data_IF_184414373235
#
_entry.id   IF_184414373235
#
_cell.length_a   1.000
_cell.length_b   1.000
_cell.length_c   1.000
_cell.angle_alpha   90.00
_cell.angle_beta   90.00
_cell.angle_gamma   90.00
#
_symmetry.space_group_name_H-M   'P 1'
#
loop_
_entity.id
_entity.type
_entity.pdbx_description
1 polymer ?
#
# COMPACT_ATOMS: atom_id res chain seq x y z
N UNK A 1 5.69 -27.71 -45.22
CA UNK A 1 4.32 -27.87 -44.46
C UNK A 1 4.42 -26.53 -43.22
N UNK A 2 3.93 -25.72 -44.02
CA UNK A 2 3.70 -24.11 -42.40
C UNK A 2 2.82 -24.31 -41.46
N UNK A 3 3.24 -24.38 -40.08
CA UNK A 3 2.24 -24.66 -39.01
C UNK A 3 1.75 -23.40 -39.01
N UNK A 4 0.97 -22.86 -39.46
CA UNK A 4 -0.07 -22.03 -39.04
C UNK A 4 -0.68 -22.01 -37.91
N UNK A 5 -0.04 -21.08 -36.92
CA UNK A 5 -0.28 -21.05 -35.31
C UNK A 5 -1.95 -20.18 -35.36
N UNK A 6 -3.00 -20.92 -35.85
CA UNK A 6 -3.76 -20.10 -34.77
C UNK A 6 -3.93 -19.35 -33.89
N UNK A 7 -4.27 -18.00 -34.25
CA UNK A 7 -4.33 -16.56 -32.99
C UNK A 7 -5.80 -17.20 -32.81
N UNK A 8 -6.08 -17.55 -31.69
CA UNK A 8 -7.54 -17.50 -31.36
C UNK A 8 -7.43 -15.70 -30.58
N UNK A 9 -9.03 -15.33 -31.32
CA UNK A 9 -8.84 -13.70 -30.89
C UNK A 9 -9.08 -13.76 -29.95
N UNK A 10 -8.39 -12.25 -29.14
CA UNK A 10 -8.66 -11.85 -28.00
C UNK A 10 -9.61 -11.86 -27.39
N UNK A 11 -9.56 -12.75 -26.17
CA UNK A 11 -11.28 -13.25 -25.47
C UNK A 11 -12.01 -11.80 -25.55
N UNK A 12 -13.36 -11.96 -25.37
CA UNK A 12 -14.71 -11.21 -25.91
C UNK A 12 -14.88 -10.47 -24.08
N UNK A 13 -13.70 -10.67 -23.52
CA UNK A 13 -13.69 -10.11 -22.43
C UNK A 13 -13.66 -8.58 -21.91
N UNK A 14 -14.32 -7.55 -21.04
CA UNK A 14 -14.70 -6.01 -21.11
C UNK A 14 -14.71 -6.25 -19.35
N UNK A 15 -14.09 -5.21 -18.85
CA UNK A 15 -13.99 -4.65 -17.89
C UNK A 15 -15.09 -3.99 -17.54
N UNK A 16 -16.51 -4.57 -16.72
CA UNK A 16 -17.97 -4.27 -16.61
C UNK A 16 -18.13 -2.90 -15.46
N UNK A 17 -16.51 -2.86 -15.08
CA UNK A 17 -16.68 -1.41 -13.99
C UNK A 17 -16.08 -0.63 -14.62
N UNK A 18 -14.92 -0.47 -15.92
CA UNK A 18 -14.49 0.21 -16.19
C UNK A 18 -14.86 2.09 -16.68
N UNK A 19 -16.09 2.68 -16.45
CA UNK A 19 -16.20 3.42 -16.10
C UNK A 19 -16.32 4.01 -14.53
N UNK A 20 -16.80 3.00 -14.01
CA UNK A 20 -17.12 3.63 -12.07
C UNK A 20 -15.56 3.71 -12.00
N UNK A 21 -14.41 2.76 -12.43
CA UNK A 21 -13.41 3.55 -12.05
C UNK A 21 -13.14 5.17 -11.91
N UNK A 22 -13.88 6.11 -12.23
CA UNK A 22 -13.96 7.55 -12.43
C UNK A 22 -14.56 7.72 -10.72
N UNK A 23 -15.27 7.04 -10.46
CA UNK A 23 -15.73 7.16 -8.82
C UNK A 23 -14.55 7.58 -7.62
N UNK A 24 -12.99 7.10 -8.17
CA UNK A 24 -11.86 7.16 -7.39
C UNK A 24 -11.68 9.07 -7.88
N UNK A 25 -11.26 9.47 -8.70
CA UNK A 25 -11.35 11.11 -8.98
C UNK A 25 -12.16 11.96 -8.73
N UNK A 26 -13.80 11.57 -8.18
CA UNK A 26 -14.76 12.08 -8.28
C UNK A 26 -14.90 12.79 -6.97
N UNK A 27 -13.78 11.98 -6.27
CA UNK A 27 -14.06 11.88 -4.40
C UNK A 27 -13.58 13.70 -4.06
N UNK A 28 -12.39 14.19 -4.70
CA UNK A 28 -11.70 15.29 -4.41
C UNK A 28 -12.14 16.42 -5.27
N UNK A 29 -12.84 16.38 -6.18
CA UNK A 29 -14.17 16.99 -6.86
C UNK A 29 -15.51 17.15 -5.60
N UNK A 30 -15.81 16.40 -5.31
CA UNK A 30 -17.32 16.68 -4.58
C UNK A 30 -16.84 17.02 -2.94
N UNK A 31 -15.45 16.55 -2.58
CA UNK A 31 -14.37 18.03 -1.24
C UNK A 31 -15.10 19.22 -1.54
N UNK A 32 -14.08 20.11 -3.30
CA UNK A 32 -14.22 20.81 -3.57
C UNK A 32 -15.70 21.44 -3.88
N UNK A 33 -16.72 20.42 -4.48
CA UNK A 33 -17.98 21.20 -4.14
C UNK A 33 -18.32 21.42 -3.27
N UNK A 34 -18.24 20.94 -1.93
CA UNK A 34 -18.83 20.72 -0.49
C UNK A 34 -17.50 22.46 -0.13
N UNK A 35 -16.95 22.43 -0.31
CA UNK A 35 -15.75 23.77 0.07
C UNK A 35 -15.76 24.49 -0.97
N UNK A 36 -16.71 24.90 -1.98
CA UNK A 36 -17.32 25.71 -2.78
C UNK A 36 -18.65 26.02 -2.65
N UNK A 37 -19.78 24.69 -1.52
CA UNK A 37 -20.67 25.37 -1.59
C UNK A 37 -20.50 25.98 0.11
N UNK A 38 -19.78 26.02 0.86
CA UNK A 38 -19.17 27.01 2.28
C UNK A 38 -18.93 28.28 1.70
N UNK A 39 -18.31 28.54 0.77
CA UNK A 39 -18.18 29.78 0.29
C UNK A 39 -19.10 30.54 -0.21
N UNK A 40 -19.63 30.22 -1.08
CA UNK A 40 -20.99 30.59 -1.98
C UNK A 40 -21.92 31.17 -0.96
N UNK A 41 -22.47 30.04 -0.13
CA UNK A 41 -23.37 30.32 0.82
C UNK A 41 -22.78 30.83 2.71
N UNK A 42 -21.87 30.86 2.28
CA UNK A 42 -21.70 31.25 4.23
C UNK A 42 -21.67 29.94 5.02
N UNK A 43 -22.78 29.06 4.52
CA UNK A 43 -22.93 27.93 5.56
C UNK A 43 -21.75 26.81 5.70
N UNK A 44 -21.51 26.90 7.05
CA UNK A 44 -20.31 25.70 7.33
C UNK A 44 -20.88 24.56 7.93
N UNK A 45 -21.95 24.39 7.32
CA UNK A 45 -22.42 22.65 7.32
C UNK A 45 -21.54 21.68 6.28
N UNK A 46 -21.25 22.49 5.45
CA UNK A 46 -20.99 21.81 4.27
C UNK A 46 -19.64 21.34 4.63
N UNK A 47 -18.63 21.89 5.31
CA UNK A 47 -17.68 21.09 5.92
C UNK A 47 -17.68 19.90 6.30
N UNK A 48 -18.98 19.05 6.40
CA UNK A 48 -19.05 18.17 7.43
C UNK A 48 -19.71 17.02 5.51
N UNK A 49 -19.64 17.64 4.65
CA UNK A 49 -20.11 16.67 3.85
C UNK A 49 -19.52 15.63 3.10
N UNK A 50 -18.27 15.85 3.34
CA UNK A 50 -17.25 13.91 3.08
C UNK A 50 -17.01 13.32 4.34
N UNK A 51 -16.71 14.10 5.56
CA UNK A 51 -17.26 13.12 6.70
C UNK A 51 -18.77 11.91 6.35
N UNK A 52 -19.27 12.86 6.35
CA UNK A 52 -20.78 12.13 5.91
C UNK A 52 -20.61 11.08 5.29
N UNK A 53 -20.27 11.56 4.01
CA UNK A 53 -19.83 10.26 3.18
C UNK A 53 -19.16 9.44 3.12
N UNK A 54 -18.07 9.54 4.02
CA UNK A 54 -16.82 8.53 3.96
C UNK A 54 -17.55 7.85 5.11
N UNK A 55 -17.56 8.34 6.08
CA UNK A 55 -18.57 7.68 7.61
C UNK A 55 -20.09 6.92 7.80
N UNK A 56 -20.41 7.56 6.60
CA UNK A 56 -21.95 7.24 7.00
C UNK A 56 -22.49 6.49 5.39
N UNK A 57 -22.61 7.24 4.17
CA UNK A 57 -22.67 6.84 2.81
C UNK A 57 -21.94 5.69 2.21
N UNK A 58 -20.84 5.73 1.62
CA UNK A 58 -19.96 4.26 1.65
C UNK A 58 -20.39 3.22 2.34
N UNK A 59 -19.80 3.17 3.56
CA UNK A 59 -20.30 2.15 4.50
C UNK A 59 -21.55 1.38 4.43
N UNK A 60 -22.74 1.82 4.21
CA UNK A 60 -24.00 1.96 3.86
C UNK A 60 -24.23 1.36 2.16
N UNK A 61 -23.50 2.38 1.66
CA UNK A 61 -23.27 1.87 -0.04
C UNK A 61 -23.28 0.26 -0.22
N UNK A 62 -21.85 0.19 0.60
CA UNK A 62 -21.02 -0.76 0.78
C UNK A 62 -21.78 -2.33 1.15
N UNK A 63 -22.72 -2.17 2.22
CA UNK A 63 -23.76 -3.22 2.79
C UNK A 63 -24.72 -3.50 1.95
N UNK A 64 -25.42 -2.38 0.98
CA UNK A 64 -26.56 -2.32 0.04
C UNK A 64 -26.39 -2.67 -1.31
N UNK A 65 -24.81 -2.61 -1.58
CA UNK A 65 -24.81 -3.50 -3.16
C UNK A 65 -23.86 -4.63 -3.09
N UNK A 66 -23.01 -4.69 -1.75
CA UNK A 66 -22.28 -6.00 -1.54
C UNK A 66 -20.89 -6.49 -2.19
N UNK A 67 -20.26 -7.33 -2.61
CA UNK A 67 -19.11 -8.12 -2.60
C UNK A 67 -18.54 -8.18 -4.09
N UNK A 68 -17.76 -8.34 -4.65
CA UNK A 68 -17.41 -8.68 -6.13
C UNK A 68 -16.25 -9.62 -6.00
N UNK A 69 -16.02 -10.73 -6.02
CA UNK A 69 -14.91 -11.36 -5.98
C UNK A 69 -14.55 -12.01 -7.63
N UNK A 70 -14.87 -11.28 -8.51
CA UNK A 70 -13.93 -11.97 -9.55
C UNK A 70 -13.07 -11.29 -10.26
N UNK A 71 -12.36 -11.82 -10.55
CA UNK A 71 -10.91 -12.06 -11.52
C UNK A 71 -10.93 -11.68 -12.84
N UNK A 72 -10.17 -10.76 -13.21
CA UNK A 72 -9.79 -10.44 -14.67
C UNK A 72 -8.65 -11.94 -15.44
N UNK A 73 -9.40 -12.45 -16.56
CA UNK A 73 -9.09 -13.69 -17.07
C UNK A 73 -7.55 -13.28 -17.45
N UNK A 74 -5.97 -14.78 -17.22
CA UNK A 74 -5.16 -13.95 -17.22
C UNK A 74 -4.67 -13.48 -18.62
N UNK A 75 -5.55 -13.86 -20.09
CA UNK A 75 -5.21 -13.24 -20.85
C UNK A 75 -5.39 -12.25 -21.08
N UNK A 76 -5.99 -11.30 -20.33
CA UNK A 76 -6.08 -9.94 -20.58
C UNK A 76 -5.61 -8.93 -19.48
N UNK A 77 -4.55 -9.28 -18.50
CA UNK A 77 -4.06 -8.73 -17.80
C UNK A 77 -3.04 -7.69 -17.88
N UNK A 78 -2.42 -8.71 -19.42
CA UNK A 78 -1.17 -7.86 -19.99
C UNK A 78 -1.78 -6.29 -20.52
N UNK A 79 -2.88 -6.77 -21.06
CA UNK A 79 -3.56 -5.26 -21.67
C UNK A 79 -4.17 -4.20 -20.53
N UNK A 80 -4.91 -4.60 -20.05
CA UNK A 80 -5.31 -3.76 -19.09
C UNK A 80 -4.28 -3.43 -18.30
N UNK A 81 -3.06 -3.77 -17.98
CA UNK A 81 -1.97 -2.78 -17.16
C UNK A 81 -1.01 -2.19 -18.32
N UNK A 82 -1.45 -2.35 -19.63
CA UNK A 82 -0.95 -1.26 -20.57
C UNK A 82 -2.35 -0.27 -21.03
N UNK A 83 -2.93 -0.24 -20.39
CA UNK A 83 -4.34 0.50 -20.93
C UNK A 83 -4.15 1.94 -20.10
N UNK A 84 -3.84 3.11 -20.70
CA UNK A 84 -4.13 4.48 -20.17
C UNK A 84 -5.06 5.05 -19.99
N UNK A 85 -5.95 4.34 -19.97
CA UNK A 85 -7.45 4.94 -18.85
C UNK A 85 -7.52 4.42 -18.07
N UNK A 86 -7.02 3.68 -17.27
CA UNK A 86 -6.70 3.24 -15.86
C UNK A 86 -5.76 4.35 -14.80
N UNK A 87 -4.73 4.59 -15.92
CA UNK A 87 -3.27 5.93 -15.57
C UNK A 87 -3.95 6.93 -15.36
N UNK A 88 -4.64 7.65 -16.40
CA UNK A 88 -5.10 8.89 -16.61
C UNK A 88 -6.19 8.82 -15.38
N UNK A 89 -7.12 7.81 -14.87
CA UNK A 89 -7.75 8.01 -13.84
C UNK A 89 -6.76 8.26 -12.32
N UNK A 90 -5.91 7.75 -12.43
CA UNK A 90 -4.92 8.09 -10.98
C UNK A 90 -4.60 9.37 -11.11
N UNK A 91 -4.29 9.72 -12.13
CA UNK A 91 -3.85 11.07 -12.64
C UNK A 91 -4.82 12.26 -11.81
N UNK A 92 -5.69 11.96 -12.40
CA UNK A 92 -6.87 12.76 -12.64
C UNK A 92 -7.13 13.06 -10.63
N UNK A 93 -7.06 12.53 -9.80
CA UNK A 93 -7.46 12.54 -8.37
C UNK A 93 -6.59 13.92 -7.95
N UNK A 94 -5.30 13.71 -8.47
CA UNK A 94 -3.83 15.02 -7.89
C UNK A 94 -4.36 16.60 -8.35
N UNK A 95 -5.19 16.99 -9.30
CA UNK A 95 -4.85 18.68 -9.15
C UNK A 95 -6.37 19.05 -8.21
N UNK A 96 -7.40 17.83 -8.25
CA UNK A 96 -8.71 18.28 -7.53
C UNK A 96 -8.29 18.11 -6.02
N UNK A 97 -7.31 17.49 -5.42
CA UNK A 97 -6.66 17.08 -4.16
C UNK A 97 -6.48 18.40 -3.46
N UNK A 98 -5.29 19.02 -4.70
CA UNK A 98 -4.19 20.04 -4.56
C UNK A 98 -5.44 21.17 -4.27
N UNK A 99 -6.25 21.38 -4.69
CA UNK A 99 -7.04 22.44 -5.03
C UNK A 99 -7.95 22.65 -3.77
N UNK A 100 -8.49 21.38 -3.47
CA UNK A 100 -9.46 21.14 -1.93
C UNK A 100 -8.49 21.54 -1.16
N UNK A 101 -7.02 21.03 -0.99
CA UNK A 101 -6.09 21.52 0.00
C UNK A 101 -5.80 22.80 0.13
N UNK A 102 -5.53 23.48 -1.01
CA UNK A 102 -5.41 25.32 -0.73
C UNK A 102 -6.84 26.12 -0.76
N UNK A 103 -7.72 25.54 -1.59
CA UNK A 103 -9.32 26.63 -1.10
C UNK A 103 -9.37 26.34 0.37
N UNK A 104 -10.01 25.03 1.22
CA UNK A 104 -9.54 24.45 2.22
C UNK A 104 -8.94 25.31 3.00
N UNK A 105 -7.65 25.76 3.05
CA UNK A 105 -6.62 26.28 4.15
C UNK A 105 -7.28 27.73 3.99
N UNK A 106 -7.33 28.26 2.45
CA UNK A 106 -7.71 29.42 2.57
C UNK A 106 -8.79 29.94 2.55
N UNK A 107 -9.86 29.28 3.09
CA UNK A 107 -11.28 29.22 3.49
C UNK A 107 -11.07 29.09 5.34
N UNK A 108 -10.30 28.32 5.89
CA UNK A 108 -9.76 28.52 7.03
C UNK A 108 -9.25 29.37 7.63
N UNK A 109 -8.36 29.88 7.12
CA UNK A 109 -7.34 31.50 7.33
C UNK A 109 -8.58 32.41 7.35
N UNK A 110 -9.37 32.74 6.04
CA UNK A 110 -9.72 33.90 6.31
C UNK A 110 -11.19 34.11 6.64
N UNK A 111 -11.99 33.02 6.76
CA UNK A 111 -13.46 32.56 6.75
C UNK A 111 -13.87 33.18 8.58
N UNK A 112 -12.91 32.92 9.22
CA UNK A 112 -13.60 33.68 11.23
C UNK A 112 -14.62 32.16 11.25
N UNK A 113 -14.28 31.27 11.10
CA UNK A 113 -15.42 30.06 11.16
C UNK A 113 -15.31 29.23 12.84
N UNK A 114 -16.26 29.11 13.17
CA UNK A 114 -16.81 28.68 14.90
C UNK A 114 -15.64 27.55 14.66
N UNK A 115 -15.58 26.69 15.83
CA UNK A 115 -14.86 25.85 16.29
C UNK A 115 -15.18 24.29 15.65
N UNK A 116 -16.61 23.75 15.37
CA UNK A 116 -17.17 22.90 14.85
C UNK A 116 -16.64 22.77 13.56
N UNK A 117 -17.20 24.19 12.88
CA UNK A 117 -16.85 23.99 11.55
C UNK A 117 -15.33 23.92 11.10
N UNK A 118 -14.17 24.31 11.69
CA UNK A 118 -13.12 24.26 11.69
C UNK A 118 -12.77 22.90 11.92
N UNK A 119 -13.22 22.14 12.79
CA UNK A 119 -13.10 20.52 12.98
C UNK A 119 -13.65 19.77 11.61
N UNK A 120 -15.33 20.21 11.11
CA UNK A 120 -15.40 19.92 9.95
C UNK A 120 -14.40 20.03 8.54
N UNK A 121 -13.73 21.11 8.52
CA UNK A 121 -12.43 21.76 7.76
C UNK A 121 -11.70 20.66 7.69
N UNK A 122 -11.38 20.20 8.56
CA UNK A 122 -9.58 19.42 8.89
C UNK A 122 -10.35 18.10 8.58
N UNK A 123 -11.57 17.85 9.17
CA UNK A 123 -11.61 16.14 8.97
C UNK A 123 -11.68 15.99 7.45
N UNK A 124 -12.18 17.13 6.82
CA UNK A 124 -12.56 17.04 5.15
C UNK A 124 -11.75 17.17 4.26
N UNK A 125 -10.51 17.78 4.65
CA UNK A 125 -9.46 17.88 3.77
C UNK A 125 -8.62 17.17 3.99
N UNK A 126 -8.26 16.40 5.49
CA UNK A 126 -7.35 15.13 6.18
C UNK A 126 -8.12 14.30 5.32
N UNK A 127 -9.11 13.47 5.16
CA UNK A 127 -9.64 12.65 5.00
C UNK A 127 -9.38 12.67 3.01
N UNK A 128 -9.92 13.98 2.03
CA UNK A 128 -9.15 13.72 0.86
C UNK A 128 -7.91 13.89 0.83
N UNK A 129 -7.03 14.01 1.91
CA UNK A 129 -5.22 13.97 1.45
C UNK A 129 -5.11 12.72 2.56
N UNK A 130 -5.61 11.99 3.07
CA UNK A 130 -5.42 10.30 3.39
C UNK A 130 -6.03 9.59 2.40
N UNK A 131 -7.22 10.04 1.50
CA UNK A 131 -7.79 8.84 0.30
C UNK A 131 -6.56 9.28 -0.65
N UNK A 132 -5.68 10.64 -1.16
CA UNK A 132 -5.45 10.67 -1.81
C UNK A 132 -3.64 9.78 -1.82
N UNK A 133 -3.51 8.88 -0.58
CA UNK A 133 -2.48 8.38 -0.01
C UNK A 133 -2.19 7.11 -0.76
N UNK A 134 -3.78 6.74 -1.64
CA UNK A 134 -4.12 5.66 -2.45
C UNK A 134 -3.83 5.73 -3.73
N UNK A 135 -3.78 7.18 -4.32
CA UNK A 135 -3.55 7.54 -5.30
C UNK A 135 -1.43 7.30 -5.58
N UNK A 136 -1.03 8.10 -4.43
CA UNK A 136 0.49 7.90 -4.29
C UNK A 136 0.71 6.50 -3.79
N UNK A 137 0.57 5.15 -3.41
CA UNK A 137 0.51 4.16 -3.23
C UNK A 137 0.61 3.90 -4.81
N UNK A 138 -0.64 4.00 -5.84
CA UNK A 138 -0.69 3.30 -6.51
C UNK A 138 0.42 3.31 -8.16
N UNK A 139 0.90 4.68 -8.00
CA UNK A 139 1.61 5.69 -8.74
C UNK A 139 3.16 5.02 -8.27
N UNK A 140 3.87 5.07 -6.72
CA UNK A 140 4.58 4.67 -6.21
C UNK A 140 5.39 3.42 -6.44
N UNK A 141 4.71 2.32 -6.50
CA UNK A 141 4.81 0.83 -6.92
C UNK A 141 5.64 1.07 -8.36
N UNK A 142 5.19 1.92 -9.19
CA UNK A 142 5.64 1.61 -10.36
C UNK A 142 6.99 2.43 -10.79
N UNK A 143 7.79 1.67 -11.61
CA UNK A 143 9.00 1.84 -11.88
C UNK A 143 9.11 3.08 -12.97
N UNK A 144 8.08 3.82 -13.56
CA UNK A 144 8.12 5.38 -14.59
C UNK A 144 8.81 5.97 -13.57
N UNK A 145 9.52 6.95 -13.86
CA UNK A 145 10.16 7.90 -12.90
C UNK A 145 8.74 9.08 -12.80
N UNK A 146 8.01 9.22 -13.59
CA UNK A 146 6.68 10.74 -13.88
C UNK A 146 6.21 9.99 -12.31
N UNK A 147 5.74 9.19 -12.46
CA UNK A 147 4.71 8.13 -11.42
C UNK A 147 5.21 8.44 -10.30
N UNK A 148 6.96 7.53 -10.08
CA UNK A 148 7.22 8.10 -8.37
C UNK A 148 7.34 9.57 -8.34
N UNK A 149 7.28 10.78 -9.13
CA UNK A 149 7.32 11.68 -9.29
C UNK A 149 6.37 12.19 -8.41
N UNK A 150 5.19 11.88 -8.95
CA UNK A 150 3.78 12.23 -8.88
C UNK A 150 3.48 11.54 -7.35
N UNK A 151 3.97 10.17 -7.10
CA UNK A 151 3.57 10.01 -5.72
C UNK A 151 3.94 10.37 -4.63
N UNK A 152 5.55 10.93 -5.00
CA UNK A 152 6.13 11.94 -3.54
C UNK A 152 5.20 13.25 -3.51
N UNK A 153 4.84 14.06 -4.85
CA UNK A 153 3.86 15.31 -4.77
C UNK A 153 2.50 15.07 -4.26
N UNK A 154 2.10 13.64 -4.22
CA UNK A 154 0.83 13.52 -3.52
C UNK A 154 0.40 13.14 -2.34
N UNK A 155 1.80 13.02 -1.66
CA UNK A 155 1.86 12.57 -0.42
C UNK A 155 2.47 14.18 0.49
N UNK A 156 2.51 15.09 -0.24
CA UNK A 156 3.32 16.38 0.72
C UNK A 156 1.60 17.25 1.03
N UNK A 157 0.85 16.85 0.61
CA UNK A 157 -0.49 17.78 1.75
C UNK A 157 -0.67 16.81 2.84
N UNK A 158 -0.47 15.86 3.17
CA UNK A 158 -0.44 14.64 4.09
C UNK A 158 0.94 14.83 5.08
N UNK A 159 1.74 15.39 4.31
CA UNK A 159 3.38 15.48 5.30
C UNK A 159 3.74 14.24 5.75
N UNK A 160 3.41 13.09 4.80
CA UNK A 160 3.50 11.80 5.17
C UNK A 160 4.36 11.25 3.61
N UNK A 161 5.25 11.96 3.56
CA UNK A 161 6.15 11.47 2.25
C UNK A 161 7.15 10.57 2.40
N UNK A 162 7.66 10.12 3.58
CA UNK A 162 8.43 9.42 3.63
C UNK A 162 7.76 7.45 3.69
N UNK A 163 6.42 7.57 3.45
CA UNK A 163 5.47 6.29 3.14
C UNK A 163 6.25 5.93 2.03
N UNK A 164 6.77 6.51 0.95
CA UNK A 164 7.08 6.06 -0.31
C UNK A 164 8.19 5.30 -0.63
N UNK A 165 8.98 5.52 0.55
CA UNK A 165 10.38 4.46 1.18
C UNK A 165 9.79 3.44 1.76
N UNK A 166 9.30 3.87 2.65
CA UNK A 166 8.71 2.73 4.05
C UNK A 166 7.86 1.46 3.39
N UNK A 167 6.86 2.26 2.59
CA UNK A 167 5.52 1.10 2.40
C UNK A 167 6.76 0.41 1.10
N UNK A 168 7.28 0.75 0.08
CA UNK A 168 7.56 0.27 -1.18
C UNK A 168 8.84 -0.69 -0.67
N UNK A 169 9.92 -0.70 0.39
CA UNK A 169 11.10 -0.78 -0.08
C UNK A 169 11.39 -1.86 2.05
N UNK A 170 10.55 -1.32 2.47
CA UNK A 170 10.18 -2.01 3.77
C UNK A 170 9.02 -2.64 4.38
N UNK A 171 7.59 -1.99 4.01
CA UNK A 171 6.78 -2.80 4.91
C UNK A 171 6.49 -4.36 3.66
N UNK A 172 6.06 -4.33 2.69
CA UNK A 172 6.55 -5.07 1.38
C UNK A 172 7.11 -6.16 1.53
N UNK A 173 8.57 -6.09 1.98
CA UNK A 173 9.61 -6.61 3.35
C UNK A 173 9.14 -7.59 4.16
N UNK A 174 8.82 -6.36 5.19
CA UNK A 174 8.41 -6.84 6.73
C UNK A 174 7.12 -7.34 6.59
N UNK A 175 5.96 -6.93 6.18
CA UNK A 175 4.59 -7.24 6.31
C UNK A 175 4.10 -8.63 7.09
N UNK A 176 3.39 -8.71 7.92
CA UNK A 176 3.11 -9.79 9.27
C UNK A 176 4.22 -10.40 9.66
N UNK A 177 5.45 -9.64 9.84
CA UNK A 177 6.83 -10.06 10.41
C UNK A 177 6.67 -9.04 11.78
N UNK A 178 7.76 -9.18 13.06
CA UNK A 178 7.98 -8.20 14.19
C UNK A 178 8.59 -6.91 13.62
N UNK A 179 9.13 -7.13 12.70
CA UNK A 179 10.19 -6.01 11.96
C UNK A 179 9.18 -4.52 11.47
N UNK A 180 8.22 -5.43 10.93
CA UNK A 180 7.09 -4.39 10.57
C UNK A 180 6.66 -3.62 11.04
N UNK A 181 6.62 -1.96 11.24
CA UNK A 181 5.62 -0.46 11.98
C UNK A 181 4.40 -0.99 11.86
N UNK A 182 4.05 -1.25 10.58
CA UNK A 182 2.69 -1.25 9.91
C UNK A 182 1.96 -2.45 9.74
N UNK A 183 2.32 -3.70 10.43
CA UNK A 183 2.00 -4.54 11.04
C UNK A 183 1.57 -4.63 12.64
N UNK A 184 -0.18 -4.44 12.63
CA UNK A 184 -0.72 -4.78 13.87
C UNK A 184 -1.24 -5.60 14.83
N UNK A 185 -0.64 -5.72 16.01
CA UNK A 185 -0.79 -6.93 16.85
C UNK A 185 -2.23 -7.19 17.53
N UNK A 186 -2.74 -8.73 17.39
CA UNK A 186 -3.61 -8.89 18.11
C UNK A 186 -3.84 -8.63 19.82
N UNK A 187 -5.00 -7.81 20.26
CA UNK A 187 -5.16 -7.36 21.14
C UNK A 187 -4.56 -5.87 21.34
N UNK A 188 -3.50 -5.61 20.23
CA UNK A 188 -3.05 -3.84 20.59
C UNK A 188 -4.40 -3.03 20.20
N UNK A 189 -4.42 -2.16 20.53
CA UNK A 189 -5.74 -0.98 20.06
C UNK A 189 -4.96 -0.21 19.30
N UNK A 190 -5.69 0.16 18.00
CA UNK A 190 -5.69 1.48 17.05
C UNK A 190 -4.64 2.50 17.53
N UNK A 191 -4.87 2.65 18.66
CA UNK A 191 -4.48 4.47 19.68
C UNK A 191 -3.27 3.70 20.58
N UNK A 192 -2.97 2.44 20.71
CA UNK A 192 -1.24 1.96 20.81
C UNK A 192 -0.48 2.11 19.67
N UNK A 193 -1.27 1.24 18.08
CA UNK A 193 -0.79 1.08 17.46
C UNK A 193 -0.27 2.36 16.28
N UNK A 194 -1.18 3.53 16.54
CA UNK A 194 -0.74 5.05 15.82
C UNK A 194 0.63 5.15 16.19
N UNK A 195 1.05 5.80 17.44
CA UNK A 195 2.37 6.19 17.59
C UNK A 195 3.77 4.88 17.08
N UNK A 196 3.27 3.59 17.60
CA UNK A 196 3.94 3.07 17.15
C UNK A 196 4.27 2.78 15.28
N UNK A 197 3.80 2.79 15.01
CA UNK A 197 3.45 2.91 13.26
C UNK A 197 4.32 4.04 12.63
N UNK A 198 3.63 5.23 13.38
CA UNK A 198 3.97 6.74 12.27
C UNK A 198 5.73 6.85 13.09
N UNK A 199 6.44 6.51 13.91
CA UNK A 199 7.60 6.78 14.59
C UNK A 199 8.43 5.50 14.02
N UNK A 200 7.89 4.57 13.51
CA UNK A 200 8.25 3.18 13.26
C UNK A 200 8.84 3.52 12.01
N UNK A 201 7.49 3.54 11.13
CA UNK A 201 7.68 4.02 9.86
C UNK A 201 8.68 5.09 9.30
N UNK A 202 9.03 6.41 10.02
CA UNK A 202 9.68 7.13 9.84
C UNK A 202 11.15 6.95 9.94
N UNK A 203 11.30 6.06 11.25
CA UNK A 203 12.77 5.63 11.26
C UNK A 203 13.47 4.26 10.28
N UNK A 204 12.31 3.87 10.21
CA UNK A 204 12.95 2.87 9.16
C UNK A 204 12.47 3.26 7.48
N UNK A 205 12.21 3.93 6.93
CA UNK A 205 12.42 4.99 5.89
C UNK A 205 13.50 5.44 5.90
N UNK A 206 13.98 6.69 7.06
CA UNK A 206 15.23 7.06 6.75
C UNK A 206 16.54 6.09 6.79
N UNK A 207 16.56 4.39 7.32
CA UNK A 207 17.10 3.99 7.20
C UNK A 207 17.45 2.89 6.00
N UNK A 208 16.74 2.46 5.79
CA UNK A 208 16.70 2.18 4.11
C UNK A 208 16.78 2.92 3.30
N UNK A 209 16.88 4.10 3.22
CA UNK A 209 17.32 5.29 2.49
C UNK A 209 18.75 5.35 2.21
N UNK A 210 19.05 5.90 3.71
CA UNK A 210 20.62 6.24 4.24
C UNK A 210 21.49 4.97 3.34
N UNK A 211 20.73 3.42 3.45
CA UNK A 211 21.32 2.84 3.40
C UNK A 211 21.75 2.41 1.82
N UNK A 212 20.60 2.69 0.87
CA UNK A 212 21.00 2.96 -0.67
C UNK A 212 21.77 4.15 -0.99
N UNK A 213 21.95 4.71 -0.06
CA UNK A 213 22.95 6.11 -0.73
C UNK A 213 24.49 6.01 -0.01
N UNK A 214 24.54 5.27 0.93
CA UNK A 214 25.58 3.94 1.30
C UNK A 214 26.61 3.26 0.38
N UNK A 215 25.53 2.84 0.04
CA UNK A 215 25.68 1.60 -1.24
C UNK A 215 26.12 2.02 -2.57
N UNK A 216 25.39 3.56 -2.91
CA UNK A 216 25.76 4.11 -3.55
C UNK A 216 26.82 5.41 -3.67
N UNK A 217 28.19 5.09 -2.60
CA UNK A 217 28.99 6.40 -2.07
C UNK A 217 28.26 8.08 -2.12
N UNK A 218 27.58 7.82 -1.42
CA UNK A 218 26.61 9.06 -1.50
C UNK A 218 26.39 9.33 0.36
N UNK A 219 26.53 10.72 0.84
CA UNK A 219 25.87 11.14 1.96
C UNK A 219 23.88 11.01 2.25
N UNK A 220 23.81 10.67 3.30
CA UNK A 220 22.57 10.22 3.83
C UNK A 220 21.61 11.59 3.61
N UNK A 221 22.65 12.79 3.77
CA UNK A 221 21.99 14.52 3.42
C UNK A 221 22.87 14.51 2.25
N UNK A 222 21.72 14.54 1.47
CA UNK A 222 22.11 15.00 -0.29
C UNK A 222 20.60 15.08 -0.94
N UNK A 223 20.91 16.16 -2.23
CA UNK A 223 19.61 15.95 -2.44
C UNK A 223 19.16 14.10 -3.51
N UNK A 224 20.03 13.55 -3.54
CA UNK A 224 19.86 12.12 -4.39
C UNK A 224 18.38 11.32 -2.44
N UNK A 225 18.68 12.01 -1.72
CA UNK A 225 17.70 11.13 -0.75
C UNK A 225 16.48 11.46 -1.13
N UNK A 226 15.66 10.30 -0.96
CA UNK A 226 13.64 10.42 -1.52
C UNK A 226 13.06 10.73 -0.79
N UNK A 227 13.52 10.46 0.77
CA UNK A 227 12.90 10.93 1.69
C UNK A 227 12.77 12.56 2.20
N UNK A 228 14.30 13.20 1.89
CA UNK A 228 14.04 14.39 1.97
C UNK A 228 13.74 15.39 0.69
N UNK A 229 13.40 14.90 -0.43
CA UNK A 229 12.98 15.47 -1.60
C UNK A 229 11.65 15.31 -1.44
N UNK A 230 10.98 14.20 -0.70
CA UNK A 230 9.90 14.71 -0.66
C UNK A 230 9.35 15.54 0.66
N UNK A 231 9.81 15.05 1.58
CA UNK A 231 9.69 16.16 2.56
C UNK A 231 10.27 17.92 2.21
N UNK A 232 10.91 18.17 1.56
CA UNK A 232 11.41 19.06 0.38
C UNK A 232 9.45 19.66 -0.08
N UNK A 233 8.87 19.04 -0.74
CA UNK A 233 7.60 18.91 -1.00
C UNK A 233 6.53 19.79 -0.33
N UNK A 234 6.63 19.14 0.88
CA UNK A 234 5.53 19.32 1.93
C UNK A 234 5.74 21.08 2.29
N UNK A 235 7.13 21.03 3.07
CA UNK A 235 7.66 22.22 3.16
C UNK A 235 7.42 23.41 2.22
N UNK A 236 7.84 23.47 1.45
CA UNK A 236 7.59 24.41 -0.51
C UNK A 236 5.77 24.36 -0.15
N UNK A 237 4.88 23.52 -0.49
CA UNK A 237 3.61 23.90 -0.24
C UNK A 237 3.41 24.36 1.03
N UNK A 238 3.45 23.85 2.53
CA UNK A 238 2.89 24.54 3.78
C UNK A 238 3.68 25.67 4.25
N UNK A 239 4.93 25.72 3.64
CA UNK A 239 5.94 27.19 3.92
C UNK A 239 4.82 28.72 2.76
N UNK A 240 4.74 27.36 1.67
CA UNK A 240 4.16 28.62 0.76
C UNK A 240 2.29 29.56 1.25
N UNK A 241 1.55 28.31 1.51
CA UNK A 241 0.42 28.89 2.34
C UNK A 241 0.21 29.55 3.32
N UNK A 242 1.99 29.38 4.46
CA UNK A 242 1.73 30.09 5.47
C UNK A 242 2.24 30.77 5.06
N UNK A 243 3.45 31.91 4.19
CA UNK A 243 3.60 33.28 4.03
C UNK A 243 2.60 33.82 3.04
N UNK A 244 1.71 33.11 2.73
CA UNK A 244 1.04 33.83 2.25
C UNK A 244 -0.74 34.06 3.20
N UNK A 245 -0.75 32.91 3.92
CA UNK A 245 -2.24 33.30 4.93
C UNK A 245 -2.02 33.26 6.30
N UNK A 246 -0.85 33.48 6.74
CA UNK A 246 -0.68 33.64 7.81
C UNK A 246 -0.44 32.28 8.64
N UNK A 247 0.11 31.70 10.04
CA UNK A 247 0.28 30.89 10.67
C UNK A 247 -0.77 30.29 10.96
N UNK A 248 -2.13 30.72 10.72
CA UNK A 248 -3.26 29.96 11.10
C UNK A 248 -3.05 28.25 10.03
N UNK A 249 -3.35 28.89 8.59
CA UNK A 249 -3.15 28.19 7.47
C UNK A 249 -1.95 26.89 7.83
N UNK A 250 -0.67 27.40 8.83
CA UNK A 250 0.61 25.99 9.05
C UNK A 250 -0.31 25.15 10.04
N UNK A 251 -1.00 25.51 11.19
CA UNK A 251 -1.61 24.69 12.20
C UNK A 251 -2.80 23.87 11.56
N UNK A 252 -3.59 24.52 10.79
CA UNK A 252 -4.94 23.92 9.67
C UNK A 252 -4.13 22.69 8.85
N UNK A 253 -2.92 22.89 8.19
CA UNK A 253 -2.13 22.29 7.25
C UNK A 253 -1.68 21.08 7.87
N UNK A 254 -1.08 21.44 9.22
CA UNK A 254 -0.53 20.37 9.97
C UNK A 254 -1.31 19.36 10.84
N UNK A 255 -2.27 19.74 11.35
CA UNK A 255 -3.56 19.04 11.80
C UNK A 255 -4.42 17.76 11.13
N UNK A 256 -4.65 18.99 9.66
CA UNK A 256 -5.15 18.05 8.49
C UNK A 256 -4.22 16.88 7.95
N UNK A 257 -3.26 17.11 7.95
CA UNK A 257 -1.83 16.10 7.56
C UNK A 257 -2.11 15.02 8.68
N UNK A 258 -2.14 15.39 9.90
CA UNK A 258 -1.90 13.95 11.29
C UNK A 258 -3.22 13.58 10.52
N UNK A 259 -4.55 14.07 10.38
CA UNK A 259 -5.45 13.06 10.11
C UNK A 259 -5.40 12.27 9.04
N UNK A 260 -5.06 12.44 7.58
CA UNK A 260 -4.91 11.99 6.73
C UNK A 260 -4.25 10.92 6.83
N UNK A 261 -3.06 11.45 7.70
CA UNK A 261 -1.58 9.97 7.92
C UNK A 261 -2.39 9.10 8.99
N UNK A 262 -2.93 9.35 9.57
CA UNK A 262 -3.90 8.59 10.60
C UNK A 262 -5.16 7.64 9.95
N UNK A 263 -5.53 8.15 8.58
CA UNK A 263 -6.37 7.19 8.07
C UNK A 263 -5.86 6.44 7.33
N UNK A 264 -4.91 6.79 6.38
CA UNK A 264 -3.68 5.68 6.15
C UNK A 264 -3.20 4.29 6.99
N UNK A 265 -3.12 5.22 8.42
CA UNK A 265 -2.60 4.00 9.40
C UNK A 265 -3.86 3.16 10.18
N UNK A 266 -4.81 3.67 10.02
CA UNK A 266 -5.74 2.49 10.32
C UNK A 266 -6.13 1.53 9.55
N UNK A 267 -5.94 2.26 7.84
CA UNK A 267 -6.01 1.04 7.55
C UNK A 267 -4.76 0.14 6.80
N UNK A 268 -4.21 0.22 7.27
CA UNK A 268 -2.96 -0.50 7.70
C UNK A 268 -2.91 -1.14 8.94
N UNK A 269 -3.88 -1.20 9.99
CA UNK A 269 -4.29 -1.41 11.24
C UNK A 269 -5.07 -2.51 10.90
N UNK A 270 -6.32 -2.48 10.30
CA UNK A 270 -7.26 -3.51 9.85
C UNK A 270 -6.77 -4.88 9.14
N UNK A 271 -5.84 -3.92 7.76
CA UNK A 271 -5.16 -5.05 6.75
C UNK A 271 -4.02 -5.87 7.25
N UNK A 272 -3.63 -6.03 8.70
CA UNK A 272 -2.66 -7.02 9.01
C UNK A 272 -2.65 -7.18 10.66
N UNK A 273 -3.85 -7.07 11.00
CA UNK A 273 -4.48 -7.37 12.45
C UNK A 273 -4.44 -8.92 12.97
N UNK A 274 -3.21 -9.21 13.55
CA UNK A 274 -2.81 -10.23 14.25
C UNK A 274 -2.01 -11.60 13.78
N UNK A 275 -1.55 -11.18 12.02
CA UNK A 275 -1.25 -11.75 10.94
C UNK A 275 0.35 -11.97 11.15
N UNK A 276 0.76 -13.04 11.15
CA UNK A 276 2.40 -13.72 11.30
C UNK A 276 2.83 -14.75 10.54
N UNK A 277 4.21 -13.94 9.32
CA UNK A 277 4.51 -14.94 8.90
C UNK A 277 5.27 -16.04 9.78
N UNK A 278 5.37 -17.06 8.92
CA UNK A 278 5.79 -18.19 9.52
C UNK A 278 7.70 -17.60 9.40
N UNK A 279 8.43 -17.99 11.03
CA UNK A 279 9.84 -18.09 10.78
C UNK A 279 10.36 -19.07 10.52
N UNK A 280 11.58 -19.63 9.74
CA UNK A 280 12.26 -20.21 9.35
C UNK A 280 13.35 -20.37 10.27
N UNK A 281 13.38 -21.46 11.14
CA UNK A 281 14.43 -21.36 12.40
C UNK A 281 16.51 -21.53 11.68
N UNK A 282 16.25 -22.77 10.15
CA UNK A 282 17.19 -22.92 9.64
C UNK A 282 17.48 -21.94 8.90
N UNK A 283 16.98 -21.12 8.26
CA UNK A 283 17.19 -20.44 6.87
C UNK A 283 17.23 -19.18 7.50
N UNK A 284 16.89 -18.74 8.97
CA UNK A 284 16.90 -17.27 9.49
C UNK A 284 15.98 -16.05 8.88
N UNK A 285 15.38 -16.60 8.52
CA UNK A 285 14.05 -15.84 7.54
C UNK A 285 12.52 -16.23 7.89
N UNK A 286 12.16 -15.24 7.52
CA UNK A 286 10.24 -15.37 7.48
C UNK A 286 10.07 -15.75 5.94
N UNK A 287 9.13 -17.02 6.11
CA UNK A 287 8.94 -17.34 4.72
C UNK A 287 7.95 -15.96 3.81
N UNK A 288 7.96 -16.43 2.00
CA UNK A 288 7.84 -15.49 1.19
C UNK A 288 6.16 -14.65 2.04
N UNK A 289 6.00 -13.51 1.44
CA UNK A 289 4.74 -12.58 1.43
C UNK A 289 3.92 -13.47 0.66
N UNK A 290 2.66 -13.91 1.21
CA UNK A 290 1.34 -14.72 0.33
C UNK A 290 0.50 -14.18 0.54
N UNK A 291 -1.10 -14.32 -0.12
CA UNK A 291 -2.35 -13.83 0.04
C UNK A 291 -2.88 -14.00 1.42
N UNK A 292 -2.53 -15.12 2.51
CA UNK A 292 -2.98 -15.29 3.58
C UNK A 292 -2.03 -14.51 4.90
N UNK A 293 -1.30 -13.52 4.13
CA UNK A 293 -0.64 -12.63 5.16
C UNK A 293 -1.41 -11.24 5.48
N UNK A 294 -2.65 -11.00 5.11
CA UNK A 294 -3.53 -9.44 4.98
C UNK A 294 -4.58 -9.94 5.14
N UNK A 295 -5.44 -9.01 5.63
CA UNK A 295 -7.09 -9.35 5.67
C UNK A 295 -7.18 -8.69 4.05
N UNK A 296 -8.29 -8.89 3.76
CA UNK A 296 -8.77 -8.47 2.44
C UNK A 296 -10.47 -8.30 2.27
N UNK A 297 -11.03 -7.36 1.40
CA UNK A 297 -12.11 -7.13 1.35
C UNK A 297 -12.70 -6.73 -0.09
N UNK A 298 -13.78 -7.45 -0.77
CA UNK A 298 -14.27 -7.61 -1.68
C UNK A 298 -15.14 -6.31 -2.57
N UNK A 299 -15.93 -5.67 -1.39
CA UNK A 299 -16.79 -4.53 -1.35
C UNK A 299 -16.86 -3.92 -2.59
N UNK A 300 -17.90 -3.94 -3.28
CA UNK A 300 -17.53 -3.11 -4.94
C UNK A 300 -17.52 -1.56 -4.42
N UNK A 301 -17.80 -0.78 -3.84
CA UNK A 301 -18.08 0.90 -3.86
C UNK A 301 -16.92 0.85 -3.33
N UNK A 302 -16.54 0.50 -2.40
CA UNK A 302 -14.58 0.96 -0.98
C UNK A 302 -13.70 0.43 -2.03
N UNK A 303 -13.78 -0.56 -3.12
CA UNK A 303 -13.02 -0.68 -4.49
C UNK A 303 -12.91 -0.22 -5.49
N UNK A 304 -13.83 0.35 -5.86
CA UNK A 304 -13.81 1.48 -7.02
C UNK A 304 -13.33 2.85 -6.39
N UNK A 305 -14.12 2.93 -4.83
CA UNK A 305 -13.39 4.39 -4.28
C UNK A 305 -12.34 4.35 -4.25
N UNK A 306 -11.42 3.14 -3.63
CA UNK A 306 -9.60 2.93 -3.34
C UNK A 306 -9.09 2.32 -4.50
N UNK A 307 -9.39 2.57 -5.56
CA UNK A 307 -8.21 1.35 -6.90
C UNK A 307 -8.19 0.16 -5.97
N UNK A 308 -9.50 -0.40 -5.72
CA UNK A 308 -9.38 -2.14 -5.26
C UNK A 308 -8.54 -2.16 -4.51
N UNK A 309 -7.65 -1.40 -3.48
CA UNK A 309 -7.03 -1.73 -2.48
C UNK A 309 -7.13 -2.41 -1.52
N UNK A 310 -8.69 -2.51 -1.41
CA UNK A 310 -8.61 -4.15 -0.26
C UNK A 310 -8.53 -5.52 -1.16
N UNK A 311 -7.97 -5.42 -2.21
CA UNK A 311 -7.80 -6.86 -2.28
C UNK A 311 -6.26 -6.33 -2.34
N UNK A 312 -5.80 -6.24 -0.91
CA UNK A 312 -4.72 -6.02 -0.48
C UNK A 312 -3.90 -7.26 -0.48
N UNK A 313 -3.96 -8.80 -0.16
CA UNK A 313 -3.39 -9.95 -0.43
C UNK A 313 -3.05 -9.73 -2.03
N UNK A 314 -3.49 -9.51 -2.88
CA UNK A 314 -2.86 -9.63 -3.97
C UNK A 314 -1.73 -8.72 -4.31
N UNK A 315 -2.19 -7.71 -3.71
CA UNK A 315 -1.34 -6.20 -3.64
C UNK A 315 0.13 -6.33 -3.00
N UNK A 316 0.25 -7.20 -1.66
CA UNK A 316 1.20 -7.82 -0.87
C UNK A 316 2.02 -8.97 -1.37
N UNK A 317 1.39 -9.83 -2.35
CA UNK A 317 2.02 -10.73 -3.06
C UNK A 317 2.58 -10.49 -3.96
N UNK A 318 1.43 -9.42 -4.97
CA UNK A 318 2.21 -8.98 -6.18
C UNK A 318 1.81 -7.47 -6.37
N UNK A 319 3.42 -6.74 -6.11
CA UNK A 319 3.10 -4.79 -5.27
C UNK A 319 3.26 -4.32 -6.67
N UNK A 320 3.80 -4.99 -8.13
CA UNK A 320 3.38 -4.03 -8.73
C UNK A 320 2.36 -4.16 -10.05
N UNK A 321 1.87 -5.08 -9.75
CA UNK A 321 0.12 -5.24 -10.20
C UNK A 321 -0.52 -4.28 -10.22
N UNK A 322 -1.08 -3.36 -11.42
CA UNK A 322 -2.09 -2.07 -11.30
C UNK A 322 -3.44 -2.35 -10.94
N UNK A 323 -4.11 -1.84 -9.80
CA UNK A 323 -5.21 -1.68 -9.53
C UNK A 323 -5.90 -2.44 -10.16
N UNK A 324 -5.96 -2.18 -11.19
CA UNK A 324 -7.14 -3.08 -12.39
C UNK A 324 -6.99 -4.02 -12.71
N UNK A 325 -6.06 -4.68 -12.52
CA UNK A 325 -5.69 -6.07 -12.61
C UNK A 325 -5.43 -6.95 -11.48
N UNK A 326 -5.89 -6.11 -9.79
CA UNK A 326 -5.83 -7.01 -8.81
C UNK A 326 -6.93 -8.44 -8.59
N UNK A 327 -6.16 -9.23 -7.72
CA UNK A 327 -6.91 -10.39 -7.69
C UNK A 327 -7.63 -10.55 -5.78
N UNK A 328 -8.70 -11.37 -6.45
CA UNK A 328 -9.33 -11.85 -4.85
C UNK A 328 -8.81 -13.87 -5.29
N UNK A 329 -8.68 -14.66 -3.46
CA UNK A 329 -7.74 -15.19 -3.69
C UNK A 329 -8.61 -15.95 -2.27
N UNK A 330 -9.48 -17.33 -2.39
CA UNK A 330 -10.38 -17.60 -1.50
C UNK A 330 -9.08 -18.09 -0.14
N UNK A 331 -8.09 -17.98 -0.16
CA UNK A 331 -7.26 -18.70 0.78
C UNK A 331 -6.84 -17.43 1.58
N UNK A 332 -7.26 -15.91 1.38
CA UNK A 332 -7.24 -14.77 2.10
C UNK A 332 -7.83 -14.40 2.95
N UNK A 333 -7.63 -14.38 4.18
CA UNK A 333 -8.31 -13.91 5.38
C UNK A 333 -9.03 -12.54 5.11
N UNK A 334 -10.98 -13.00 5.26
CA UNK A 334 -11.66 -11.87 5.04
C UNK A 334 -11.96 -10.88 5.87
N UNK A 335 -11.90 -9.48 5.96
CA UNK A 335 -12.75 -8.90 6.78
C UNK A 335 -14.37 -8.19 6.66
N UNK A 336 -14.66 -8.56 7.64
CA UNK A 336 -16.51 -8.62 7.50
C UNK A 336 -17.65 -7.55 6.94
N UNK A 337 -16.64 -6.53 6.37
CA UNK A 337 -17.26 -5.50 5.95
C UNK A 337 -16.03 -4.81 4.95
N UNK A 338 -16.44 -3.66 4.36
CA UNK A 338 -15.84 -2.45 3.47
C UNK A 338 -14.42 -1.89 4.45
N UNK A 339 -13.63 -1.46 4.18
CA UNK A 339 -12.90 -1.01 4.61
C UNK A 339 -13.56 0.58 5.24
N UNK A 340 -14.06 1.18 5.19
CA UNK A 340 -14.93 2.53 5.43
C UNK A 340 -15.81 1.86 7.30
N UNK A 341 -16.34 1.01 6.38
CA UNK A 341 -17.18 0.48 7.80
C UNK A 341 -15.69 -0.62 9.06
N UNK A 342 -14.91 -0.65 8.60
CA UNK A 342 -14.18 -1.70 9.50
C UNK A 342 -12.89 -0.58 10.00
N UNK A 343 -12.79 1.04 9.35
CA UNK A 343 -12.14 1.98 9.96
C UNK A 343 -12.87 2.83 11.44
N UNK A 344 -14.47 2.82 10.97
CA UNK A 344 -15.06 3.03 12.49
C UNK A 344 -15.15 2.40 13.69
N UNK A 345 -15.20 0.79 13.42
CA UNK A 345 -14.87 -0.34 14.47
C UNK A 345 -13.37 -0.62 14.81
N UNK A 346 -12.80 -0.14 14.36
CA UNK A 346 -10.96 0.16 14.62
C UNK A 346 -11.10 0.98 15.74
N UNK A 347 -11.69 2.29 15.31
CA UNK A 347 -11.53 3.40 16.45
C UNK A 347 -12.05 2.52 18.15
N UNK A 348 -13.05 1.90 18.18
CA UNK A 348 -14.02 1.38 19.18
C UNK A 348 -13.18 0.14 19.74
N UNK A 349 -12.00 -0.13 20.56
CA UNK A 349 -11.40 -1.02 20.57
C UNK A 349 -12.19 -2.30 21.41
N UNK A 350 -12.92 -1.58 21.85
CA UNK A 350 -13.56 -2.97 22.65
C UNK A 350 -14.97 -4.36 21.51
N UNK A 351 -15.25 -3.21 20.79
CA UNK A 351 -15.58 -3.86 19.53
C UNK A 351 -15.15 -4.22 18.35
N UNK A 352 -13.54 -3.72 18.07
CA UNK A 352 -12.71 -4.23 17.51
C UNK A 352 -12.37 -5.72 17.90
N UNK A 353 -11.68 -5.91 19.22
CA UNK A 353 -11.99 -7.11 19.90
C UNK A 353 -12.52 -8.13 19.95
N UNK A 354 -13.49 -7.49 19.49
CA UNK A 354 -14.94 -8.80 19.45
C UNK A 354 -14.97 -9.21 18.35
N UNK A 355 -15.09 -8.27 17.36
CA UNK A 355 -15.17 -8.90 16.32
C UNK A 355 -13.60 -9.51 15.67
N UNK A 356 -12.61 -8.90 15.71
CA UNK A 356 -11.62 -9.24 14.89
C UNK A 356 -10.49 -10.35 15.95
N UNK A 357 -10.57 -10.89 17.09
CA UNK A 357 -9.74 -11.18 17.74
C UNK A 357 -10.29 -13.13 17.11
N UNK A 358 -11.59 -13.23 17.12
CA UNK A 358 -11.74 -14.63 17.03
C UNK A 358 -11.74 -14.86 15.30
N UNK A 359 -11.48 -13.83 14.38
CA UNK A 359 -11.06 -13.93 13.06
C UNK A 359 -9.85 -14.36 12.79
N UNK A 360 -9.05 -14.14 13.96
CA UNK A 360 -7.81 -14.01 14.04
C UNK A 360 -7.64 -15.44 14.52
N UNK A 361 -7.90 -15.77 15.64
CA UNK A 361 -8.04 -17.51 16.10
C UNK A 361 -8.46 -18.11 15.01
N UNK A 362 -9.45 -18.04 13.93
CA UNK A 362 -9.59 -18.58 12.78
C UNK A 362 -8.97 -18.99 11.80
N UNK A 363 -8.27 -17.84 11.49
CA UNK A 363 -7.19 -18.03 10.47
C UNK A 363 -6.02 -19.02 11.10
N UNK A 364 -6.00 -18.78 12.33
CA UNK A 364 -4.39 -19.56 12.44
C UNK A 364 -4.91 -20.46 13.18
N UNK A 365 -6.50 -21.87 13.24
CA UNK A 365 -7.03 -22.81 13.36
C UNK A 365 -6.39 -22.70 15.16
N UNK A 366 -7.06 -21.86 15.81
CA UNK A 366 -6.91 -21.94 17.51
C UNK A 366 -5.33 -21.84 17.52
N UNK A 367 -3.88 -21.91 17.01
CA UNK A 367 -3.21 -22.00 17.25
C UNK A 367 -2.26 -20.57 17.39
N UNK A 368 -2.35 -19.55 18.20
CA UNK A 368 -2.30 -18.30 18.23
C UNK A 368 -1.06 -18.22 18.94
N UNK A 369 -0.14 -19.07 19.04
CA UNK A 369 1.33 -19.09 18.65
C UNK A 369 1.93 -19.18 17.07
N UNK A 370 1.08 -19.32 16.10
CA UNK A 370 1.78 -18.59 14.86
C UNK A 370 0.95 -16.97 14.93
N UNK A 371 0.24 -16.44 15.58
CA UNK A 371 0.13 -15.14 15.36
C UNK A 371 0.54 -13.92 16.21
N UNK A 372 0.96 -12.81 15.55
CA UNK A 372 0.74 -11.99 16.46
C UNK A 372 0.46 -11.11 17.35
N UNK A 373 1.13 -11.66 18.58
CA UNK A 373 0.01 -11.18 19.61
C UNK A 373 0.89 -9.56 20.06
N UNK A 374 0.22 -9.27 20.90
CA UNK A 374 0.35 -7.54 21.64
C UNK A 374 1.47 -8.31 22.69
N UNK A 375 2.75 -7.98 23.39
CA UNK A 375 3.32 -8.80 24.53
C UNK A 375 2.21 -8.58 25.90
N UNK A 376 1.99 -7.31 25.79
CA UNK A 376 1.10 -7.07 27.64
C UNK A 376 0.06 -8.24 27.56
N UNK A 377 -0.43 -8.08 26.20
CA UNK A 377 -1.90 -9.27 26.62
C UNK A 377 -1.69 -10.86 26.14
N UNK A 378 -0.65 -11.08 26.02
CA UNK A 378 -0.47 -12.00 25.18
C UNK A 378 -0.88 -13.53 25.89
N UNK A 379 -0.68 -13.45 27.23
CA UNK A 379 -1.08 -14.45 28.04
C UNK A 379 -2.71 -14.82 28.33
N UNK A 380 -3.24 -13.77 28.50
CA UNK A 380 -4.42 -13.33 28.21
C UNK A 380 -5.15 -14.00 26.78
N UNK A 381 -4.54 -13.65 26.02
CA UNK A 381 -4.98 -14.10 24.27
C UNK A 381 -4.80 -15.19 24.28
N UNK A 382 -4.06 -16.04 24.57
CA UNK A 382 -3.30 -17.28 25.02
C UNK A 382 -4.17 -18.29 25.40
N UNK A 383 -4.62 -17.87 26.74
CA UNK A 383 -5.76 -18.58 27.66
C UNK A 383 -6.95 -18.61 27.40
N UNK A 384 -7.58 -17.21 26.52
CA UNK A 384 -8.65 -16.95 25.90
C UNK A 384 -9.30 -18.18 24.44
N UNK A 385 -8.18 -18.26 23.42
CA UNK A 385 -8.40 -18.33 22.16
C UNK A 385 -7.44 -19.98 21.96
N UNK A 386 -6.42 -20.02 22.25
CA UNK A 386 -5.70 -21.13 21.93
C UNK A 386 -6.10 -22.39 22.50
N UNK A 387 -6.37 -22.95 21.48
CA UNK A 387 -7.38 -24.46 21.54
C UNK A 387 -6.16 -25.10 21.27
N UNK A 388 -6.29 -26.84 21.49
CA UNK A 388 -5.72 -27.59 21.07
C UNK A 388 -5.49 -28.04 19.36
N UNK A 389 -4.76 -27.69 19.19
CA UNK A 389 -4.58 -27.43 17.47
C UNK A 389 -4.60 -28.64 16.35
N UNK A 390 -6.02 -28.67 15.33
CA UNK A 390 -6.03 -29.58 14.91
C UNK A 390 -5.02 -29.62 13.71
N UNK A 391 -3.75 -30.80 13.92
CA UNK A 391 -2.67 -30.37 12.72
C UNK A 391 -3.15 -29.94 11.56
N UNK A 392 -2.64 -29.31 11.13
CA UNK A 392 -2.99 -28.49 9.33
C UNK A 392 -2.41 -30.09 8.83
N UNK A 393 -3.18 -29.79 7.67
CA UNK A 393 -2.69 -30.77 6.17
C UNK A 393 -1.25 -30.49 6.49
N UNK A 394 -0.24 -31.17 5.97
CA UNK A 394 1.03 -30.32 5.42
C UNK A 394 0.81 -29.84 4.24
N UNK A 395 1.75 -28.79 4.42
CA UNK A 395 1.20 -27.66 2.94
C UNK A 395 1.57 -28.22 1.94
N UNK A 396 0.36 -28.25 1.06
CA UNK A 396 0.48 -28.96 -0.36
C UNK A 396 2.24 -28.59 -0.57
N UNK A 397 2.98 -29.37 -1.50
CA UNK A 397 3.88 -29.40 -1.87
C UNK A 397 3.48 -28.96 -3.15
N UNK A 398 2.86 -27.94 -3.50
CA UNK A 398 3.44 -26.77 -4.38
C UNK A 398 4.43 -26.78 -4.25
N UNK A 399 5.25 -27.71 -5.21
CA UNK A 399 6.53 -27.31 -5.94
C UNK A 399 6.80 -25.71 -6.50
N UNK A 400 7.40 -24.91 -5.40
CA UNK A 400 8.11 -23.90 -6.40
C UNK A 400 8.51 -24.51 -7.36
N UNK A 401 8.21 -24.86 -8.36
CA UNK A 401 8.97 -24.46 -9.87
C UNK A 401 9.92 -23.78 -9.63
N UNK A 402 11.17 -23.84 -9.03
CA UNK A 402 12.40 -23.23 -9.21
C UNK A 402 12.03 -22.89 -10.80
N UNK A 403 12.57 -21.88 -11.70
CA UNK A 403 13.13 -21.72 -13.29
C UNK A 403 13.88 -22.83 -12.68
N UNK A 404 14.05 -23.75 -14.17
CA UNK A 404 14.47 -25.05 -13.94
C UNK A 404 16.30 -24.93 -13.67
N UNK A 405 16.90 -25.63 -13.10
CA UNK A 405 18.32 -25.91 -12.74
C UNK A 405 18.99 -26.06 -14.34
N UNK A 406 19.10 -24.14 -15.18
CA UNK A 406 19.93 -24.32 -15.92
C UNK A 406 21.66 -24.44 -15.17
N UNK A 407 22.05 -25.28 -15.93
CA UNK A 407 23.11 -26.07 -15.09
C UNK A 407 24.20 -24.98 -15.17
N UNK A 408 24.34 -23.72 -14.17
CA UNK A 408 25.86 -23.00 -14.09
C UNK A 408 26.98 -23.03 -14.72
N UNK A 409 27.00 -22.67 -16.30
CA UNK A 409 28.42 -22.50 -16.70
C UNK A 409 30.13 -21.76 -15.45
N UNK A 410 30.76 -22.08 -15.37
CA UNK A 410 31.42 -21.93 -14.05
C UNK A 410 31.89 -20.51 -13.77
N UNK A 411 31.97 -19.78 -15.12
CA UNK A 411 31.89 -18.41 -15.18
C UNK A 411 30.91 -17.17 -15.48
N UNK A 412 30.18 -17.75 -15.39
CA UNK A 412 28.67 -16.82 -15.14
C UNK A 412 28.69 -15.89 -13.99
N UNK A 413 28.74 -14.59 -14.39
CA UNK A 413 28.21 -13.38 -13.51
C UNK A 413 27.21 -13.46 -13.04
N UNK A 414 26.83 -13.84 -11.67
CA UNK A 414 25.38 -13.97 -10.98
C UNK A 414 25.34 -12.92 -10.01
N UNK A 415 24.02 -11.80 -9.86
CA UNK A 415 23.73 -11.29 -8.95
C UNK A 415 22.36 -11.38 -8.49
N UNK A 416 22.56 -12.22 -7.00
CA UNK A 416 21.10 -12.65 -6.29
C UNK A 416 20.04 -10.90 -5.47
N UNK A 417 18.62 -11.05 -5.69
CA UNK A 417 18.11 -10.65 -4.73
C UNK A 417 17.98 -10.82 -3.44
N UNK A 418 18.17 -10.61 -2.75
CA UNK A 418 18.45 -10.68 -1.14
C UNK A 418 17.36 -10.51 -0.64
N UNK A 419 15.72 -10.16 -1.33
CA UNK A 419 14.51 -10.26 -1.09
C UNK A 419 14.02 -11.70 -1.08
N UNK A 420 14.01 -12.13 -2.28
CA UNK A 420 13.02 -13.34 -2.66
C UNK A 420 13.90 -13.96 -3.17
N UNK A 421 15.34 -13.79 -3.52
CA UNK A 421 15.88 -15.01 -4.08
C UNK A 421 15.99 -14.94 -5.37
N UNK A 422 15.22 -14.19 -6.03
CA UNK A 422 15.86 -14.15 -7.67
C UNK A 422 17.27 -14.22 -7.74
N UNK A 423 17.30 -14.91 -8.93
CA UNK A 423 19.17 -14.86 -9.61
C UNK A 423 19.21 -14.26 -10.52
N UNK A 424 19.70 -12.86 -11.49
CA UNK A 424 20.29 -12.66 -12.18
C UNK A 424 21.65 -13.04 -12.91
N UNK A 425 21.59 -13.92 -14.37
CA UNK A 425 22.41 -14.30 -14.95
C UNK A 425 23.16 -14.04 -16.00
N UNK A 426 24.38 -13.11 -16.40
CA UNK A 426 24.36 -12.73 -17.24
C UNK A 426 24.16 -13.09 -18.79
N UNK A 427 24.34 -14.67 -18.72
CA UNK A 427 24.71 -15.54 -19.70
C UNK A 427 22.88 -16.16 -20.28
N UNK A 428 22.11 -15.94 -19.54
CA UNK A 428 20.22 -15.53 -19.37
C UNK A 428 19.69 -14.35 -19.45
N UNK A 429 20.17 -13.66 -19.21
CA UNK A 429 19.60 -12.27 -19.45
C UNK A 429 18.50 -12.23 -18.05
N UNK A 430 17.19 -11.52 -18.83
CA UNK A 430 15.86 -10.88 -18.57
C UNK A 430 14.87 -10.90 -19.07
N UNK A 431 14.67 -11.93 -20.26
CA UNK A 431 14.01 -11.97 -21.88
C UNK A 431 12.67 -11.05 -21.05
N UNK A 432 11.67 -11.33 -20.14
CA UNK A 432 11.07 -10.76 -19.94
C UNK A 432 10.78 -8.97 -19.25
N UNK A 433 11.66 -8.68 -19.09
CA UNK A 433 11.84 -7.56 -19.01
C UNK A 433 12.62 -6.87 -20.05
N UNK A 434 12.71 -7.57 -21.43
CA UNK A 434 13.09 -7.01 -22.60
C UNK A 434 15.06 -7.21 -22.58
N UNK A 435 15.25 -7.62 -21.31
CA UNK A 435 16.80 -7.97 -21.30
C UNK A 435 17.71 -8.94 -22.16
N UNK A 436 18.11 -8.77 -22.71
CA UNK A 436 19.16 -10.30 -23.81
C UNK A 436 19.88 -10.89 -23.06
N UNK A 437 19.87 -12.22 -23.50
CA UNK A 437 20.90 -12.98 -22.84
C UNK A 437 21.99 -12.32 -23.45
N UNK A 438 23.12 -12.56 -22.73
CA UNK A 438 24.25 -11.86 -22.10
C UNK A 438 24.92 -10.35 -21.72
N UNK A 439 23.53 -9.99 -21.72
CA UNK A 439 23.69 -8.43 -21.10
C UNK A 439 24.81 -8.30 -19.43
N UNK A 440 25.61 -7.73 -19.66
CA UNK A 440 26.26 -7.19 -18.32
C UNK A 440 25.34 -6.74 -17.23
N UNK A 441 25.44 -7.37 -16.20
CA UNK A 441 25.31 -6.37 -15.33
C UNK A 441 25.55 -4.67 -14.79
N UNK A 442 26.92 -4.85 -14.95
CA UNK A 442 27.21 -3.41 -15.10
C UNK A 442 26.25 -2.52 -16.41
N UNK A 443 25.71 -2.85 -17.21
CA UNK A 443 25.19 -2.34 -18.16
C UNK A 443 23.18 -1.92 -17.50
N UNK A 444 22.88 -2.69 -16.34
CA UNK A 444 21.82 -2.63 -16.13
C UNK A 444 22.05 -1.08 -15.10
N UNK A 445 20.26 -0.24 -15.66
CA UNK A 445 20.23 0.32 -14.81
C UNK A 445 20.33 0.70 -13.43
N UNK A 446 20.57 2.09 -12.36
CA UNK A 446 20.71 0.93 -11.08
C UNK A 446 19.76 1.31 -10.15
N UNK A 447 18.39 1.59 -10.68
CA UNK A 447 17.07 1.95 -10.81
C UNK A 447 16.35 0.81 -11.28
N UNK A 448 16.76 -0.15 -11.63
CA UNK A 448 16.28 -1.37 -12.20
C UNK A 448 16.05 -2.33 -11.05
N UNK A 449 14.73 -2.50 -11.58
CA UNK A 449 13.46 -3.20 -9.88
C UNK A 449 13.94 -4.90 -10.15
N UNK A 450 13.81 -5.46 -9.12
CA UNK A 450 14.04 -7.37 -8.60
C UNK A 450 12.52 -7.65 -9.69
N UNK A 451 12.92 -8.33 -10.87
CA UNK A 451 11.88 -8.51 -11.77
C UNK A 451 10.72 -9.92 -11.14
N UNK A 452 11.06 -9.77 -10.13
CA UNK A 452 10.49 -11.37 -9.22
C UNK A 452 9.47 -10.55 -7.87
N UNK A 453 9.78 -9.42 -7.60
CA UNK A 453 9.51 -8.84 -6.39
C UNK A 453 9.20 -7.44 -6.01
N UNK A 454 10.10 -6.97 -7.61
CA UNK A 454 10.09 -4.72 -7.47
C UNK A 454 10.27 -4.71 -6.11
N UNK A 455 10.48 -4.96 -5.02
CA UNK A 455 10.64 -4.93 -3.67
C UNK A 455 12.40 -3.70 -3.49
N UNK A 456 12.99 -4.79 -4.49
CA UNK A 456 14.81 -4.46 -4.19
C UNK A 456 14.69 -3.78 -5.80
N UNK A 457 16.10 -3.03 -5.88
CA UNK A 457 16.06 -2.33 -7.24
C UNK A 457 18.13 -2.75 -7.17
N UNK A 458 18.50 -2.97 -8.54
CA UNK A 458 19.83 -3.41 -8.99
C UNK A 458 20.64 -3.27 -7.77
N UNK A 459 21.08 -2.34 -6.75
CA UNK A 459 21.95 -1.62 -5.93
C UNK A 459 21.46 -2.27 -4.24
N UNK A 460 20.62 -2.91 -4.45
CA UNK A 460 20.58 -4.37 -3.27
C UNK A 460 20.95 -5.49 -3.84
N UNK A 461 20.91 -6.16 -5.20
CA UNK A 461 21.32 -7.47 -5.25
C UNK A 461 22.89 -7.68 -4.45
N UNK A 462 22.84 -8.55 -4.30
CA UNK A 462 24.31 -9.35 -3.78
C UNK A 462 25.22 -10.24 -4.98
N UNK A 463 26.25 -9.92 -5.34
CA UNK A 463 27.29 -11.07 -6.42
C UNK A 463 27.05 -12.15 -5.25
N UNK A 464 26.99 -13.22 -6.28
CA UNK A 464 27.28 -14.75 -6.20
C UNK A 464 28.19 -15.42 -6.62
N UNK A 465 28.97 -15.86 -5.50
CA UNK A 465 30.05 -16.83 -5.97
C UNK A 465 29.05 -18.08 -6.82
N UNK A 466 30.75 -18.90 -7.35
CA UNK A 466 29.78 -20.27 -8.14
C UNK A 466 29.27 -21.08 -7.47
N UNK A 467 28.28 -21.70 -7.43
CA UNK A 467 27.96 -22.66 -6.64
C UNK A 467 26.55 -22.03 -5.86
N UNK A 468 26.72 -20.57 -5.27
CA UNK A 468 26.27 -20.08 -4.23
C UNK A 468 24.58 -20.15 -4.68
N UNK A 469 23.86 -20.63 -4.09
CA UNK A 469 22.27 -20.51 -4.00
C UNK A 469 21.63 -18.93 -2.95
N UNK A 470 21.26 -18.33 -3.72
CA UNK A 470 20.34 -17.31 -2.26
C UNK A 470 19.19 -18.39 -1.65
N UNK A 471 19.37 -18.87 -0.43
CA UNK A 471 18.59 -19.30 -0.09
C UNK A 471 17.04 -18.03 0.47
N UNK A 472 16.19 -18.95 -0.21
CA UNK A 472 14.69 -17.84 -0.46
C UNK A 472 14.34 -18.46 0.50
#
# INVERSE_FOLDING_TARGET
MSTTTLTTPPSSWRDGKRYLWLLSPLVPVLSLSFLLLVYATGNAVFFWGMPLIIYGLLPLLDTLIGADPTNPPDTVVADLERDRYYRAIVFAYIPAQFAATIFGTWLVATGGYSWWALIGAVWSVGIINGVAINTAHELGHKTDPLERWFARLTLAPVAYGHFFIEHNKGHHKNVATPDDPASSRMGESFWAFLPRTMIGSLRSAWRIEAGRLARNGKPAWSLANENLQSWAMTAVLFGALTVWLGPVALLFLAVQAFVGASLLEVVNYIEHYGLLRRYNERTKRYERCAPRHSWNSNHIVTNLFLYQLQRHSDHHANPTRRYQALRHFDESPQLPSGYMSMILVAYLPPLWFRLMDERVAGHHRGDLRQANLHPPKREALLARWQTAATPAPAPATGTDAQPADVAATADAVRHGCPNCGYVYDETIGCAHEGIAPGTPWARLPADWPCPNCAVREKIDFRPLSVGERIAA
#
